data_IF_252490527868
#
_entry.id   IF_252490527868
#
_cell.length_a   1.000
_cell.length_b   1.000
_cell.length_c   1.000
_cell.angle_alpha   90.00
_cell.angle_beta   90.00
_cell.angle_gamma   90.00
#
_symmetry.space_group_name_H-M   'P 1'
#
loop_
_entity.id
_entity.type
_entity.pdbx_description
1 polymer ?
#
# COMPACT_ATOMS: atom_id res chain seq x y z
N UNK A 1 -0.11 14.61 -16.75
CA UNK A 1 -0.09 13.23 -16.35
C UNK A 1 1.49 12.85 -16.59
N UNK A 2 2.52 12.84 -15.40
CA UNK A 2 3.69 12.16 -15.45
C UNK A 2 3.46 11.38 -15.68
N UNK A 3 3.16 9.65 -15.81
CA UNK A 3 3.48 8.60 -15.09
C UNK A 3 4.85 8.51 -14.95
N UNK A 4 5.24 9.02 -13.46
CA UNK A 4 6.96 8.76 -13.08
C UNK A 4 6.53 7.04 -12.67
N UNK A 5 6.88 6.54 -14.05
CA UNK A 5 7.65 5.09 -14.34
C UNK A 5 8.56 4.20 -13.13
N UNK A 6 8.07 3.35 -12.44
CA UNK A 6 9.29 3.09 -11.55
C UNK A 6 10.38 2.56 -11.95
N UNK A 7 11.26 3.28 -11.56
CA UNK A 7 12.79 2.96 -12.13
C UNK A 7 13.18 1.52 -11.41
N UNK A 8 12.78 1.24 -10.69
CA UNK A 8 13.04 -0.38 -9.98
C UNK A 8 12.01 -1.31 -10.85
N UNK A 9 10.57 -0.97 -11.06
CA UNK A 9 9.92 -1.89 -11.57
C UNK A 9 10.40 -1.92 -12.94
N UNK A 10 10.70 -1.30 -14.08
CA UNK A 10 11.68 -0.77 -15.37
C UNK A 10 12.91 -1.66 -15.32
N UNK A 11 13.86 -1.36 -14.03
CA UNK A 11 15.08 -2.11 -14.39
C UNK A 11 14.88 -3.54 -14.24
N UNK A 12 13.83 -4.32 -12.99
CA UNK A 12 13.50 -5.64 -12.92
C UNK A 12 13.06 -5.96 -14.66
N UNK A 13 12.24 -5.61 -14.81
CA UNK A 13 11.60 -6.03 -16.45
C UNK A 13 12.67 -6.03 -17.33
N UNK A 14 13.92 -5.35 -17.49
CA UNK A 14 14.70 -5.19 -18.01
C UNK A 14 15.76 -6.54 -17.75
N UNK A 15 16.23 -6.75 -17.06
CA UNK A 15 16.74 -7.77 -16.02
C UNK A 15 16.52 -9.09 -16.83
N UNK A 16 14.85 -9.24 -16.52
CA UNK A 16 14.27 -10.39 -16.70
C UNK A 16 14.08 -10.60 -18.31
N UNK A 17 14.02 -9.61 -19.28
CA UNK A 17 14.20 -9.96 -20.54
C UNK A 17 15.68 -10.19 -20.88
N UNK A 18 16.41 -9.54 -20.51
CA UNK A 18 17.92 -10.08 -20.46
C UNK A 18 18.43 -11.48 -20.38
N UNK A 19 17.80 -11.70 -19.17
CA UNK A 19 17.82 -13.60 -18.46
C UNK A 19 17.32 -14.39 -19.77
N UNK A 20 16.13 -13.73 -20.11
CA UNK A 20 15.14 -14.58 -21.42
C UNK A 20 16.25 -15.05 -22.71
N UNK A 21 16.86 -13.42 -22.60
CA UNK A 21 17.93 -13.40 -23.80
C UNK A 21 19.11 -14.54 -23.79
N UNK A 22 19.69 -14.22 -22.64
CA UNK A 22 20.81 -15.02 -22.14
C UNK A 22 20.50 -16.82 -22.42
N UNK A 23 19.13 -17.11 -21.51
CA UNK A 23 18.41 -18.23 -21.81
C UNK A 23 18.46 -19.18 -23.30
N UNK A 24 17.62 -18.39 -24.29
CA UNK A 24 17.56 -18.62 -25.10
C UNK A 24 19.43 -18.65 -25.78
N UNK A 25 20.13 -18.26 -25.33
CA UNK A 25 21.53 -18.11 -26.36
C UNK A 25 22.21 -19.60 -25.84
N UNK A 26 21.67 -19.91 -24.33
CA UNK A 26 22.31 -20.93 -23.48
C UNK A 26 21.14 -22.46 -23.84
N UNK A 27 20.50 -22.32 -24.28
CA UNK A 27 19.72 -23.45 -24.93
C UNK A 27 20.11 -23.62 -26.56
N UNK A 28 20.49 -23.00 -27.29
CA UNK A 28 21.11 -23.37 -28.46
C UNK A 28 22.85 -23.90 -27.95
N UNK A 29 23.59 -23.49 -27.35
CA UNK A 29 24.88 -23.83 -26.84
C UNK A 29 24.49 -25.23 -26.14
N UNK A 30 23.55 -25.36 -25.28
CA UNK A 30 23.17 -26.72 -24.65
C UNK A 30 22.79 -27.81 -25.31
N UNK A 31 21.63 -27.20 -26.19
CA UNK A 31 21.47 -28.26 -27.52
C UNK A 31 22.78 -28.90 -28.22
N UNK A 32 23.39 -28.13 -29.18
CA UNK A 32 24.55 -28.49 -29.60
C UNK A 32 25.58 -29.23 -28.91
N UNK A 33 25.82 -29.02 -27.37
CA UNK A 33 26.80 -29.81 -27.14
C UNK A 33 26.53 -30.93 -26.06
N UNK A 34 25.13 -31.20 -25.84
CA UNK A 34 24.61 -32.97 -25.31
C UNK A 34 22.97 -32.94 -25.90
N UNK A 35 23.40 -33.16 -27.22
CA UNK A 35 22.21 -33.61 -28.00
C UNK A 35 21.42 -34.63 -27.82
N UNK A 36 22.38 -35.69 -27.00
CA UNK A 36 21.91 -37.36 -26.25
C UNK A 36 20.95 -37.19 -24.75
N UNK A 37 21.36 -35.63 -24.42
CA UNK A 37 20.45 -35.74 -23.29
C UNK A 37 19.34 -34.46 -22.65
N UNK A 38 18.59 -34.20 -24.15
CA UNK A 38 17.26 -33.63 -23.99
C UNK A 38 17.24 -33.12 -22.71
N UNK A 39 16.25 -34.05 -21.98
CA UNK A 39 16.08 -33.93 -20.66
C UNK A 39 17.01 -33.01 -19.81
N UNK A 40 18.09 -33.04 -19.58
CA UNK A 40 18.97 -32.05 -18.87
C UNK A 40 18.96 -31.33 -19.65
N UNK A 41 18.90 -30.62 -20.89
CA UNK A 41 19.05 -29.59 -21.72
C UNK A 41 17.63 -28.93 -21.17
N UNK A 42 16.56 -29.43 -20.96
CA UNK A 42 15.00 -28.90 -20.85
C UNK A 42 15.10 -28.37 -19.13
N UNK A 43 15.36 -29.00 -18.62
CA UNK A 43 15.47 -28.78 -16.85
C UNK A 43 16.13 -27.51 -16.86
N UNK A 44 17.60 -27.57 -17.36
CA UNK A 44 18.39 -26.59 -16.94
C UNK A 44 17.60 -24.83 -17.55
N UNK A 45 17.19 -24.94 -19.36
CA UNK A 45 16.58 -23.67 -19.81
C UNK A 45 15.07 -23.77 -19.04
N UNK A 46 14.58 -24.88 -18.45
CA UNK A 46 12.85 -23.95 -17.66
C UNK A 46 13.25 -23.23 -16.33
N UNK A 47 14.58 -24.35 -16.22
CA UNK A 47 14.75 -22.93 -14.39
C UNK A 47 15.47 -21.84 -14.73
N UNK A 48 16.14 -21.50 -15.73
CA UNK A 48 16.36 -20.64 -16.35
C UNK A 48 15.68 -19.25 -16.45
N UNK A 49 14.84 -20.17 -17.36
CA UNK A 49 13.79 -19.14 -17.81
C UNK A 49 12.15 -19.12 -16.72
N UNK A 50 12.43 -19.96 -15.38
CA UNK A 50 11.70 -19.14 -14.69
C UNK A 50 12.02 -18.71 -13.64
N UNK A 51 13.38 -18.43 -13.55
CA UNK A 51 14.00 -17.15 -12.94
C UNK A 51 13.76 -15.59 -13.93
N UNK A 52 13.83 -15.76 -15.19
CA UNK A 52 13.15 -14.77 -16.04
C UNK A 52 12.10 -14.05 -15.77
N UNK A 53 11.09 -15.57 -15.87
CA UNK A 53 9.89 -14.94 -15.26
C UNK A 53 9.21 -14.19 -13.61
N UNK A 54 10.05 -14.81 -12.73
CA UNK A 54 10.10 -14.31 -11.41
C UNK A 54 10.26 -12.52 -12.11
N UNK A 55 11.88 -12.19 -12.36
CA UNK A 55 12.29 -10.83 -12.49
C UNK A 55 10.96 -9.82 -12.80
N UNK A 56 10.51 -10.60 -14.19
CA UNK A 56 9.21 -9.71 -14.94
C UNK A 56 8.33 -9.76 -14.42
N UNK A 57 7.79 -10.83 -13.55
CA UNK A 57 6.49 -10.51 -12.71
C UNK A 57 6.77 -9.94 -11.74
N UNK A 58 7.68 -9.68 -10.94
CA UNK A 58 7.86 -8.89 -9.57
C UNK A 58 7.98 -7.53 -10.28
N UNK A 59 8.52 -7.63 -11.24
CA UNK A 59 8.17 -5.96 -11.61
C UNK A 59 7.24 -5.40 -12.42
N UNK A 60 6.21 -6.10 -12.77
CA UNK A 60 4.82 -5.71 -12.71
C UNK A 60 3.91 -6.29 -11.72
N UNK A 61 3.97 -6.50 -10.60
CA UNK A 61 3.50 -6.26 -9.30
C UNK A 61 4.00 -5.19 -8.72
N UNK A 62 5.17 -4.74 -8.97
CA UNK A 62 5.78 -3.67 -8.48
C UNK A 62 4.93 -2.35 -8.96
N UNK A 63 4.93 -2.55 -10.19
CA UNK A 63 4.15 -1.25 -10.96
C UNK A 63 2.66 -1.44 -11.05
N UNK A 64 2.04 -2.13 -10.82
CA UNK A 64 0.67 -2.61 -10.19
C UNK A 64 0.29 -1.75 -8.82
N UNK A 65 0.91 -2.26 -7.82
CA UNK A 65 1.10 -1.58 -6.67
C UNK A 65 1.43 -0.23 -6.81
N UNK A 66 2.48 0.60 -7.62
CA UNK A 66 2.69 2.13 -7.66
C UNK A 66 1.49 2.48 -8.16
N UNK A 67 0.90 2.01 -9.10
CA UNK A 67 -0.37 2.82 -10.12
C UNK A 67 -1.35 2.65 -9.10
N UNK A 68 -1.36 1.15 -8.24
CA UNK A 68 -2.69 1.53 -7.22
C UNK A 68 -2.55 2.94 -6.15
N UNK A 69 -1.27 2.99 -5.85
CA UNK A 69 -0.98 4.09 -4.95
C UNK A 69 -0.67 5.49 -5.29
N UNK A 70 -0.47 5.48 -6.59
CA UNK A 70 -0.58 6.85 -7.44
C UNK A 70 -2.16 7.01 -7.92
N UNK A 71 -2.99 6.34 -8.38
CA UNK A 71 -4.35 6.61 -8.21
C UNK A 71 -5.35 6.26 -7.09
N UNK A 72 -4.92 6.12 -6.22
CA UNK A 72 -5.13 6.65 -4.76
C UNK A 72 -5.87 8.02 -4.80
N UNK A 73 -6.68 8.50 -4.84
CA UNK A 73 -7.33 9.88 -4.76
C UNK A 73 -6.03 10.36 -3.27
N UNK A 74 -5.56 11.44 -4.33
CA UNK A 74 -4.91 12.09 -2.86
C UNK A 74 -6.31 12.34 -2.09
N UNK A 75 -5.89 11.71 -0.95
CA UNK A 75 -7.60 12.30 0.76
C UNK A 75 -6.97 14.01 0.21
N UNK A 76 -8.18 14.79 -0.20
CA UNK A 76 -7.74 15.81 -0.67
C UNK A 76 -7.18 17.12 0.06
N UNK A 77 -6.10 17.21 0.25
CA UNK A 77 -5.53 18.21 1.05
C UNK A 77 -5.88 19.69 0.79
N UNK A 78 -6.55 19.44 1.88
CA UNK A 78 -7.89 20.76 2.33
C UNK A 78 -8.72 21.16 0.72
N UNK A 79 -9.90 20.40 0.95
CA UNK A 79 -11.15 21.20 0.68
C UNK A 79 -12.20 20.95 2.13
N UNK A 80 -12.28 21.35 2.96
CA UNK A 80 -12.99 22.56 3.07
C UNK A 80 -14.21 22.22 2.14
N UNK A 81 -14.88 21.65 1.66
CA UNK A 81 -16.04 21.32 1.60
C UNK A 81 -16.45 20.79 2.40
N UNK A 82 -18.26 21.76 3.13
CA UNK A 82 -18.67 21.44 3.33
C UNK A 82 -19.29 20.46 3.13
N UNK A 83 -19.35 19.02 3.74
CA UNK A 83 -19.99 18.20 3.63
C UNK A 83 -21.22 18.02 4.56
N UNK A 84 -22.60 18.42 3.78
CA UNK A 84 -23.46 18.39 3.64
C UNK A 84 -24.23 17.27 4.16
N UNK A 85 -24.21 17.00 5.47
CA UNK A 85 -24.96 16.37 6.31
C UNK A 85 -25.47 15.17 5.68
N UNK A 86 -24.92 13.99 5.60
CA UNK A 86 -25.02 12.71 5.08
C UNK A 86 -25.19 12.14 6.59
N UNK A 87 -26.36 11.95 7.30
CA UNK A 87 -27.35 11.53 7.65
C UNK A 87 -26.75 11.45 9.36
N UNK A 88 -27.64 11.81 10.43
CA UNK A 88 -27.85 11.41 11.83
C UNK A 88 -27.59 9.65 12.18
N UNK A 89 -26.60 9.12 11.13
CA UNK A 89 -26.26 7.36 12.03
C UNK A 89 -25.73 7.85 13.14
N UNK A 90 -26.37 8.00 14.54
CA UNK A 90 -26.21 7.62 15.66
C UNK A 90 -24.30 7.92 16.25
N UNK A 91 -24.22 9.11 16.31
CA UNK A 91 -22.78 8.54 17.57
C UNK A 91 -22.98 8.32 18.42
N UNK A 92 -23.31 6.89 18.50
CA UNK A 92 -23.57 6.38 20.07
C UNK A 92 -21.92 6.05 20.55
N UNK A 93 -21.60 6.44 21.43
CA UNK A 93 -20.38 6.14 22.35
C UNK A 93 -20.61 4.11 22.92
N UNK A 94 -19.15 3.68 22.80
CA UNK A 94 -19.31 2.34 23.65
C UNK A 94 -18.42 2.62 24.89
N UNK A 95 -18.92 2.28 25.49
CA UNK A 95 -18.31 1.92 27.51
C UNK A 95 -17.15 1.24 27.11
N UNK A 96 -16.27 0.82 26.05
CA UNK A 96 -15.15 0.38 25.68
C UNK A 96 -14.48 0.99 26.10
N UNK A 97 -13.22 0.11 26.99
CA UNK A 97 -11.98 1.29 27.08
C UNK A 97 -11.38 1.19 25.65
N UNK A 98 -10.59 2.41 25.42
CA UNK A 98 -9.46 2.94 24.39
C UNK A 98 -8.15 1.98 24.89
N UNK A 99 -8.28 1.12 23.75
CA UNK A 99 -6.59 0.25 24.02
C UNK A 99 -5.74 1.52 23.96
N UNK A 100 -4.39 1.24 24.89
CA UNK A 100 -3.50 1.96 25.00
C UNK A 100 -2.83 2.46 23.90
N UNK A 101 -2.66 1.17 22.75
CA UNK A 101 -2.12 1.72 21.72
C UNK A 101 -2.73 2.80 20.52
N UNK A 102 -4.36 2.50 20.46
CA UNK A 102 -5.11 3.76 19.97
C UNK A 102 -4.88 4.75 19.98
N UNK A 103 -4.73 4.93 21.52
CA UNK A 103 -4.99 6.21 22.58
C UNK A 103 -3.05 6.65 21.99
N UNK A 104 -2.38 5.90 22.18
CA UNK A 104 -0.75 6.38 21.53
C UNK A 104 -0.61 6.89 20.34
N UNK A 105 -1.32 6.53 19.40
CA UNK A 105 -1.57 6.63 17.80
C UNK A 105 -2.08 7.65 17.63
N UNK A 106 -3.57 8.17 18.45
CA UNK A 106 -4.18 9.20 18.46
C UNK A 106 -3.26 10.34 18.88
N UNK A 107 -2.74 10.20 19.99
CA UNK A 107 -1.87 11.20 20.88
C UNK A 107 -0.76 11.92 20.07
N UNK A 108 0.15 10.82 19.16
CA UNK A 108 1.01 11.30 18.75
C UNK A 108 0.53 12.02 17.34
N UNK A 109 -0.41 11.42 16.29
CA UNK A 109 -0.93 12.59 15.65
C UNK A 109 -1.15 13.59 15.98
N UNK A 110 -1.92 14.10 17.00
CA UNK A 110 -2.14 15.45 17.35
C UNK A 110 -1.06 16.36 17.86
N UNK A 111 -0.25 15.44 18.38
CA UNK A 111 1.21 16.15 18.72
C UNK A 111 2.35 16.46 17.34
N UNK A 112 2.13 15.71 16.05
CA UNK A 112 2.76 16.49 15.10
C UNK A 112 2.24 17.41 14.40
N UNK A 113 1.04 17.85 15.08
CA UNK A 113 0.79 19.24 14.75
C UNK A 113 0.34 20.07 15.73
N UNK A 114 0.93 20.22 16.53
CA UNK A 114 1.03 20.84 17.72
C UNK A 114 -0.68 20.66 18.60
N UNK A 115 -0.85 20.17 18.52
CA UNK A 115 -2.47 19.90 19.14
C UNK A 115 -2.66 18.93 20.13
N UNK A 116 -3.21 19.09 21.78
CA UNK A 116 -3.25 18.83 22.61
C UNK A 116 -4.61 18.11 22.53
N UNK A 117 -4.62 16.96 22.57
CA UNK A 117 -5.92 15.38 22.85
C UNK A 117 -6.42 15.63 24.96
N UNK A 118 -7.50 15.92 24.95
CA UNK A 118 -8.27 16.66 26.32
C UNK A 118 -9.13 15.03 26.65
N UNK A 119 -9.26 14.94 25.93
CA UNK A 119 -10.72 13.27 25.97
C UNK A 119 -10.26 12.45 24.78
N UNK A 120 -10.68 11.05 25.14
CA UNK A 120 -10.47 9.74 23.67
C UNK A 120 -11.71 8.63 24.28
N UNK A 121 -12.60 8.82 23.29
CA UNK A 121 -13.73 7.96 23.73
C UNK A 121 -13.98 6.96 22.37
N UNK A 122 -14.12 5.56 22.62
CA UNK A 122 -14.19 4.62 21.59
C UNK A 122 -15.65 4.68 20.97
N UNK A 123 -16.03 4.68 19.83
CA UNK A 123 -17.52 4.61 18.91
C UNK A 123 -18.09 3.33 18.63
N UNK A 124 -19.11 3.41 18.72
CA UNK A 124 -19.73 2.42 18.11
C UNK A 124 -19.03 0.99 16.88
N UNK A 125 -18.25 2.10 15.84
CA UNK A 125 -17.99 1.71 14.76
C UNK A 125 -16.73 1.12 14.82
N UNK A 126 -15.94 0.10 14.73
CA UNK A 126 -14.84 -0.74 14.50
C UNK A 126 -13.56 0.90 14.22
N UNK A 127 -12.47 0.79 15.06
CA UNK A 127 -11.53 1.55 14.70
C UNK A 127 -11.89 3.40 14.33
N UNK A 128 -13.36 3.70 14.74
CA UNK A 128 -13.58 5.00 15.01
C UNK A 128 -13.58 5.44 16.20
N UNK A 129 -13.00 6.73 16.89
CA UNK A 129 -12.94 7.31 17.84
C UNK A 129 -13.80 8.52 18.05
N UNK A 130 -14.01 8.97 18.71
CA UNK A 130 -14.39 10.96 19.27
C UNK A 130 -13.62 11.24 20.30
N UNK A 131 -12.37 11.71 19.52
CA UNK A 131 -11.58 12.52 20.21
C UNK A 131 -11.94 14.15 20.60
N UNK A 132 -11.45 14.82 21.41
CA UNK A 132 -11.40 16.13 21.92
C UNK A 132 -10.40 16.60 22.20
N UNK A 133 -10.46 17.66 21.35
CA UNK A 133 -8.93 18.58 20.97
C UNK A 133 -9.22 20.27 21.22
N UNK A 134 -8.63 20.97 22.06
CA UNK A 134 -9.11 22.25 22.30
C UNK A 134 -10.31 22.55 22.62
N UNK A 135 -10.89 21.74 22.88
CA UNK A 135 -12.38 22.12 23.17
C UNK A 135 -13.25 21.29 21.96
N UNK A 136 -12.94 20.93 21.06
CA UNK A 136 -13.33 20.46 19.69
C UNK A 136 -13.23 19.29 19.59
N UNK A 137 -14.88 18.91 19.26
CA UNK A 137 -15.07 17.07 19.57
C UNK A 137 -14.40 16.78 18.14
N UNK A 138 -13.95 15.51 17.58
CA UNK A 138 -13.83 15.57 15.82
C UNK A 138 -13.62 13.80 16.54
N UNK A 139 -14.38 13.38 15.06
CA UNK A 139 -14.05 12.07 14.80
C UNK A 139 -13.03 11.39 14.26
N UNK A 140 -11.91 10.15 14.54
CA UNK A 140 -11.04 10.17 13.72
C UNK A 140 -10.69 8.45 13.68
N UNK A 141 -10.48 8.19 12.57
CA UNK A 141 -10.58 6.51 12.03
C UNK A 141 -8.78 6.37 11.87
N UNK A 142 -8.83 5.22 12.41
CA UNK A 142 -7.38 4.62 13.26
C UNK A 142 -7.13 3.11 11.77
N UNK A 143 -7.89 3.02 11.40
CA UNK A 143 -8.20 1.54 10.25
C UNK A 143 -7.22 1.55 8.81
N UNK A 144 -6.70 2.69 8.94
CA UNK A 144 -5.88 3.31 8.00
C UNK A 144 -4.04 3.15 8.18
N UNK A 145 -3.00 2.90 7.52
CA UNK A 145 -2.05 3.39 7.61
C UNK A 145 -1.59 4.66 8.43
N UNK A 146 -2.54 5.38 8.19
CA UNK A 146 -2.83 6.67 8.83
C UNK A 146 -3.65 7.25 9.38
N UNK A 147 -3.56 7.97 10.50
CA UNK A 147 -5.24 8.57 11.03
C UNK A 147 -5.51 9.65 10.41
N UNK A 148 -7.15 9.50 10.09
CA UNK A 148 -8.14 10.60 9.54
C UNK A 148 -8.89 11.11 10.65
N UNK A 149 -9.24 12.32 10.31
CA UNK A 149 -9.93 13.67 11.32
C UNK A 149 -11.10 13.91 10.45
N UNK A 150 -12.25 13.66 10.95
CA UNK A 150 -13.73 14.28 10.52
C UNK A 150 -14.07 15.62 11.22
N UNK A 151 -14.21 16.59 10.90
CA UNK A 151 -14.46 17.60 11.91
C UNK A 151 -16.26 18.12 11.18
N UNK A 152 -17.30 18.35 12.49
CA UNK A 152 -18.34 18.73 12.14
C UNK A 152 -18.25 20.39 12.12
N UNK A 153 -18.37 20.80 10.80
CA UNK A 153 -18.88 22.50 10.82
C UNK A 153 -20.21 22.45 11.53
#
# INVERSE_FOLDING_TARGET
MRTSDNKIAVTLKVIGYITFFLTGITFFVLLANFYNDFLTVLIYTFSMFSIGMIFVGLGEVISLLQNLSNNQPELPAAHKKEHHAETEAELKLTNETVGERAKAEIEEFFAKNDKQVTDIKAMHIEDFYLVTVEGEAVTVELGGFQPVVYKKD
#
